data_IF_674199091129
#
_entry.id   IF_674199091129
#
_cell.length_a   1.000
_cell.length_b   1.000
_cell.length_c   1.000
_cell.angle_alpha   90.00
_cell.angle_beta   90.00
_cell.angle_gamma   90.00
#
_symmetry.space_group_name_H-M   'P 1'
#
loop_
_entity.id
_entity.type
_entity.pdbx_description
1 polymer ?
#
# COMPACT_ATOMS: atom_id res chain seq x y z
N UNK A 1 13.63 0.09 17.83
CA UNK A 1 12.33 0.57 18.37
C UNK A 1 12.12 1.79 18.11
N UNK A 2 11.53 2.72 17.32
CA UNK A 2 11.11 4.04 17.06
C UNK A 2 10.43 4.72 18.23
N UNK A 3 10.61 5.87 18.92
CA UNK A 3 9.89 6.64 19.76
C UNK A 3 8.26 6.54 19.14
N UNK A 4 7.26 6.63 20.42
CA UNK A 4 5.63 6.08 20.05
C UNK A 4 5.92 7.76 19.50
N UNK A 5 6.27 8.95 19.49
CA UNK A 5 6.07 9.88 19.11
C UNK A 5 6.52 10.13 17.09
N UNK A 6 7.16 8.65 16.87
CA UNK A 6 8.12 8.76 15.47
C UNK A 6 7.23 7.55 14.99
N UNK A 7 5.61 7.47 15.50
CA UNK A 7 5.02 6.22 15.18
C UNK A 7 3.92 7.39 13.97
N UNK A 8 3.68 8.07 13.86
CA UNK A 8 3.18 9.39 12.97
C UNK A 8 4.10 9.91 12.31
N UNK A 9 3.96 10.26 11.05
CA UNK A 9 4.32 10.80 10.40
C UNK A 9 3.60 12.32 10.25
N UNK A 10 4.73 13.62 10.20
CA UNK A 10 4.58 14.34 10.39
C UNK A 10 5.37 15.19 8.82
N UNK A 11 4.34 15.99 8.33
CA UNK A 11 4.66 16.71 7.16
C UNK A 11 6.02 17.20 6.94
N UNK A 12 6.28 18.09 8.19
CA UNK A 12 7.69 19.04 8.36
C UNK A 12 8.58 18.18 9.41
N UNK A 13 8.67 16.58 9.23
CA UNK A 13 9.90 16.29 10.48
C UNK A 13 9.95 14.83 9.68
N UNK A 14 11.55 14.56 10.51
CA UNK A 14 11.66 13.25 9.57
C UNK A 14 11.97 13.25 7.96
N UNK A 15 11.35 12.31 7.06
CA UNK A 15 11.94 12.54 5.65
C UNK A 15 11.75 13.72 4.94
N UNK A 16 12.28 14.67 4.13
CA UNK A 16 11.94 15.72 3.89
C UNK A 16 11.08 15.17 2.51
N UNK A 17 9.88 15.19 2.69
CA UNK A 17 9.01 14.46 1.26
C UNK A 17 7.74 16.00 1.32
N UNK A 18 7.49 16.20 0.15
CA UNK A 18 5.91 17.37 0.24
C UNK A 18 5.20 16.60 0.56
N UNK A 19 4.19 16.92 1.22
CA UNK A 19 3.12 16.48 1.33
C UNK A 19 1.94 17.12 1.82
N UNK A 20 0.32 17.28 1.74
CA UNK A 20 -0.67 17.92 2.06
C UNK A 20 -0.48 17.66 3.79
N UNK A 21 -0.27 18.35 4.52
CA UNK A 21 -0.81 17.87 6.35
C UNK A 21 -2.03 17.57 6.75
N UNK A 22 -3.19 17.84 5.47
CA UNK A 22 -4.79 17.30 6.00
C UNK A 22 -4.81 15.98 5.62
N UNK A 23 -4.77 15.69 4.79
CA UNK A 23 -4.04 14.27 3.42
C UNK A 23 -3.17 13.52 4.57
N UNK A 24 -2.15 13.94 4.97
CA UNK A 24 -0.92 13.05 5.86
C UNK A 24 -1.91 12.73 7.41
N UNK A 25 -2.91 13.37 7.63
CA UNK A 25 -3.46 13.39 9.08
C UNK A 25 -5.22 12.71 8.44
N UNK A 26 -5.37 12.63 7.21
CA UNK A 26 -6.48 11.76 7.08
C UNK A 26 -5.88 10.32 7.04
N UNK A 27 -4.57 9.70 6.03
CA UNK A 27 -4.36 8.53 6.28
C UNK A 27 -4.18 8.24 7.06
N UNK A 28 -3.69 8.66 8.68
CA UNK A 28 -3.37 8.33 9.71
C UNK A 28 -4.39 8.01 10.84
N UNK A 29 -5.59 8.68 10.33
CA UNK A 29 -6.60 8.99 11.47
C UNK A 29 -7.82 7.51 11.57
N UNK A 30 -7.68 6.49 12.59
CA UNK A 30 -8.36 5.51 12.56
C UNK A 30 -10.47 5.86 13.02
N UNK A 31 -10.50 7.00 12.83
CA UNK A 31 -11.88 7.78 13.72
C UNK A 31 -12.40 8.79 12.00
N UNK A 32 -11.38 8.58 10.99
CA UNK A 32 -11.80 8.92 9.85
C UNK A 32 -12.86 8.26 9.32
N UNK A 33 -13.63 8.87 8.80
CA UNK A 33 -15.30 7.62 8.14
C UNK A 33 -16.29 8.78 7.44
N UNK A 34 -17.33 8.05 7.46
CA UNK A 34 -18.46 8.64 6.24
C UNK A 34 -19.04 9.77 7.25
N UNK A 35 -19.21 10.20 8.68
CA UNK A 35 -19.84 11.27 9.28
C UNK A 35 -18.83 12.47 8.31
N UNK A 36 -17.51 12.28 8.06
CA UNK A 36 -16.67 13.65 7.49
C UNK A 36 -16.73 14.20 6.04
N UNK A 37 -16.74 15.27 5.75
CA UNK A 37 -17.20 15.61 4.50
C UNK A 37 -16.39 14.86 3.30
N UNK A 38 -15.15 14.96 2.93
CA UNK A 38 -14.34 14.68 2.62
C UNK A 38 -14.21 12.96 2.48
N UNK A 39 -15.23 12.25 2.82
CA UNK A 39 -15.31 10.94 2.76
C UNK A 39 -15.25 10.18 1.08
N UNK A 40 -14.68 9.19 1.58
CA UNK A 40 -14.96 8.65 -0.25
C UNK A 40 -15.27 6.74 0.29
N UNK A 41 -16.99 7.30 0.02
CA UNK A 41 -17.18 5.55 0.06
C UNK A 41 -16.62 4.77 -1.20
N UNK A 42 -16.77 3.38 -0.87
CA UNK A 42 -15.71 2.20 -1.68
C UNK A 42 -17.02 2.28 -3.21
N UNK A 43 -16.46 2.16 -4.46
CA UNK A 43 -17.50 1.84 -5.28
C UNK A 43 -18.04 0.76 -5.33
N UNK A 44 -18.80 0.46 -6.11
CA UNK A 44 -20.06 -0.69 -6.45
C UNK A 44 -18.88 -1.69 -6.54
N UNK A 45 -18.95 -3.31 -6.29
CA UNK A 45 -18.00 -3.82 -6.39
C UNK A 45 -18.16 -4.79 -7.89
N UNK A 46 -17.16 -4.76 -8.66
CA UNK A 46 -16.86 -5.35 -9.81
C UNK A 46 -16.06 -6.69 -9.82
N UNK A 47 -16.22 -8.00 -10.75
CA UNK A 47 -15.38 -8.87 -11.33
C UNK A 47 -14.08 -8.28 -11.41
N UNK A 48 -13.09 -9.32 -10.63
CA UNK A 48 -11.65 -9.08 -10.46
C UNK A 48 -10.99 -9.01 -11.86
N UNK A 49 -11.57 -9.59 -13.28
CA UNK A 49 -10.92 -9.58 -14.33
C UNK A 49 -11.25 -7.80 -14.75
N UNK A 50 -12.59 -7.25 -15.07
CA UNK A 50 -12.96 -6.18 -14.65
C UNK A 50 -11.52 -5.08 -13.88
N UNK A 51 -11.64 -5.26 -12.27
CA UNK A 51 -10.53 -4.66 -11.70
C UNK A 51 -9.41 -4.67 -12.30
N UNK A 52 -8.60 -5.79 -12.93
CA UNK A 52 -7.98 -5.45 -13.32
C UNK A 52 -7.72 -5.04 -14.90
N UNK A 53 -8.89 -5.24 -16.09
CA UNK A 53 -8.77 -4.10 -17.14
C UNK A 53 -8.96 -2.62 -16.83
N UNK A 54 -9.42 -2.44 -15.82
CA UNK A 54 -9.66 -0.94 -14.80
C UNK A 54 -8.40 -0.23 -14.55
N UNK A 55 -7.60 -1.52 -14.29
CA UNK A 55 -5.99 -0.90 -13.34
C UNK A 55 -5.43 -0.37 -14.23
N UNK A 56 -5.96 -1.38 -16.12
CA UNK A 56 -4.22 -0.70 -16.98
C UNK A 56 -5.22 0.05 -17.76
N UNK A 57 -6.65 0.69 -17.90
CA UNK A 57 -7.10 1.89 -18.42
C UNK A 57 -6.27 2.91 -17.84
N UNK A 58 -5.06 3.64 -18.24
CA UNK A 58 -4.62 4.48 -17.44
C UNK A 58 -5.11 6.01 -18.29
N UNK A 59 -5.65 6.97 -17.49
CA UNK A 59 -5.82 7.92 -18.90
C UNK A 59 -4.53 8.61 -18.78
N UNK A 60 -4.29 9.72 -19.86
CA UNK A 60 -3.01 10.34 -20.13
C UNK A 60 -2.42 11.13 -18.79
N UNK A 61 -1.03 10.95 -18.36
CA UNK A 61 -0.46 11.85 -17.17
C UNK A 61 -1.56 13.03 -16.82
N UNK A 62 -1.81 13.38 -15.93
CA UNK A 62 -1.99 15.04 -15.69
C UNK A 62 -0.63 15.46 -15.47
N UNK A 63 -1.01 16.94 -14.62
CA UNK A 63 0.45 17.67 -14.05
C UNK A 63 0.38 17.36 -12.57
N UNK A 64 -0.40 16.61 -12.33
CA UNK A 64 -0.16 16.02 -10.71
C UNK A 64 -0.30 14.94 -10.46
N UNK A 65 -0.21 13.97 -11.76
CA UNK A 65 0.40 12.96 -11.84
C UNK A 65 1.96 12.96 -11.96
N UNK A 66 2.65 14.03 -13.05
CA UNK A 66 3.91 14.29 -13.14
C UNK A 66 4.75 14.56 -12.18
N UNK A 67 3.84 15.52 -11.46
CA UNK A 67 4.85 16.11 -10.12
C UNK A 67 4.87 15.02 -8.94
N UNK A 68 3.71 14.05 -9.25
CA UNK A 68 3.96 13.53 -7.60
C UNK A 68 4.75 12.38 -8.48
N UNK A 69 5.50 11.70 -9.51
CA UNK A 69 6.17 10.69 -10.02
C UNK A 69 7.85 11.20 -9.78
N UNK A 70 7.72 12.80 -10.17
CA UNK A 70 9.16 13.46 -10.20
C UNK A 70 9.17 13.74 -8.61
N UNK A 71 8.43 13.80 -7.78
CA UNK A 71 8.94 13.49 -6.17
C UNK A 71 8.96 11.71 -5.84
N UNK A 72 8.50 11.12 -6.20
CA UNK A 72 8.54 9.33 -6.17
C UNK A 72 9.49 9.20 -6.56
N UNK A 73 10.78 9.64 -7.53
CA UNK A 73 11.78 9.35 -8.39
C UNK A 73 12.72 9.87 -7.49
N UNK A 74 12.84 11.24 -7.25
CA UNK A 74 13.61 11.92 -6.36
C UNK A 74 13.90 10.98 -4.72
N UNK A 75 12.44 10.63 -4.21
CA UNK A 75 12.63 9.97 -2.68
C UNK A 75 13.43 8.41 -3.30
N UNK A 76 13.03 7.72 -4.05
CA UNK A 76 13.78 6.67 -4.36
C UNK A 76 15.13 6.48 -4.74
N UNK A 77 15.89 7.78 -5.20
CA UNK A 77 16.94 8.06 -5.20
C UNK A 77 18.00 7.95 -3.72
N UNK A 78 17.13 8.23 -3.26
CA UNK A 78 17.91 8.56 -1.70
C UNK A 78 17.92 7.33 -1.02
N UNK A 79 19.79 7.35 -0.30
CA UNK A 79 20.10 5.88 0.37
C UNK A 79 19.48 6.15 1.89
N UNK A 80 18.80 6.54 2.50
CA UNK A 80 18.63 6.46 3.69
C UNK A 80 17.24 6.42 3.92
N UNK A 81 16.96 4.82 4.15
CA UNK A 81 15.51 4.33 4.38
C UNK A 81 15.38 4.68 5.77
N UNK A 82 13.77 5.68 5.98
CA UNK A 82 12.88 6.04 7.02
C UNK A 82 11.81 5.73 7.21
N UNK A 83 11.18 5.19 8.12
CA UNK A 83 9.60 4.62 8.44
C UNK A 83 8.42 6.07 7.90
N UNK A 84 8.79 7.09 8.44
CA UNK A 84 7.84 7.97 7.82
C UNK A 84 7.29 8.49 6.46
N UNK A 85 8.73 8.06 5.69
CA UNK A 85 8.99 8.19 4.23
C UNK A 85 7.24 6.69 3.82
N UNK A 86 7.28 6.17 4.45
CA UNK A 86 6.05 4.71 3.35
C UNK A 86 4.90 5.12 3.42
N UNK A 87 4.52 6.32 4.66
CA UNK A 87 3.33 7.51 4.79
C UNK A 87 3.29 8.17 3.85
N UNK A 88 4.27 9.39 4.25
CA UNK A 88 4.10 10.57 3.37
C UNK A 88 3.95 10.31 1.72
N UNK A 89 4.95 9.07 1.48
CA UNK A 89 4.89 8.86 -0.58
C UNK A 89 3.50 8.03 -0.89
N UNK A 90 2.67 7.46 0.34
CA UNK A 90 1.31 6.98 -0.29
C UNK A 90 0.28 7.60 -1.13
N UNK A 91 0.14 8.68 -1.18
CA UNK A 91 -0.48 9.34 -2.00
C UNK A 91 -0.05 9.73 -3.56
N UNK A 92 1.35 10.21 -3.60
CA UNK A 92 1.98 10.16 -4.69
C UNK A 92 1.90 8.49 -5.40
N UNK A 93 1.85 7.49 -4.71
CA UNK A 93 2.15 5.88 -4.95
C UNK A 93 0.82 5.81 -5.73
N UNK A 94 -0.10 6.14 -4.80
CA UNK A 94 -1.83 6.07 -5.23
C UNK A 94 -1.97 6.95 -6.66
N UNK A 95 -1.52 8.61 -6.85
CA UNK A 95 -1.86 8.97 -7.71
C UNK A 95 -1.54 8.69 -8.92
N UNK A 96 0.06 8.17 -9.01
CA UNK A 96 0.74 7.54 -10.16
C UNK A 96 0.36 6.41 -10.42
N UNK A 97 0.07 4.91 -9.76
CA UNK A 97 -0.16 4.08 -9.80
C UNK A 97 -1.47 3.58 -9.90
N UNK A 98 -2.10 4.13 -8.95
CA UNK A 98 -3.34 3.63 -8.95
C UNK A 98 -4.82 4.67 -8.91
N UNK A 99 -3.98 6.07 -9.47
CA UNK A 99 -5.33 6.94 -10.33
C UNK A 99 -6.12 7.08 -9.44
N UNK A 100 -5.31 7.90 -8.04
CA UNK A 100 -6.46 8.63 -7.02
C UNK A 100 -7.61 7.29 -6.36
N UNK A 101 -7.85 6.19 -6.33
CA UNK A 101 -8.86 5.26 -6.06
C UNK A 101 -8.91 4.54 -4.42
N UNK A 102 -7.42 4.81 -4.15
CA UNK A 102 -6.91 4.48 -2.64
C UNK A 102 -6.97 5.81 -1.25
N UNK A 103 -6.99 6.55 -2.10
CA UNK A 103 -6.53 8.10 -1.10
C UNK A 103 -7.58 8.20 -0.15
N UNK A 104 -8.30 8.24 0.79
CA UNK A 104 -9.14 8.36 1.97
C UNK A 104 -10.10 7.40 1.78
N UNK A 105 -9.48 6.13 1.17
CA UNK A 105 -10.57 4.90 1.21
C UNK A 105 -9.21 3.80 2.13
N UNK A 106 -7.88 4.27 1.82
CA UNK A 106 -7.28 3.23 3.22
C UNK A 106 -6.30 4.17 4.30
N UNK A 107 -6.29 3.58 5.59
CA UNK A 107 -5.92 3.66 6.53
C UNK A 107 -4.40 3.30 6.73
N UNK A 108 -3.42 3.85 7.12
CA UNK A 108 -2.01 3.17 6.94
C UNK A 108 -1.58 3.83 8.09
N UNK A 109 -1.48 2.70 9.05
CA UNK A 109 -0.13 2.77 10.53
C UNK A 109 0.44 1.59 10.63
N UNK A 110 1.10 2.20 11.98
CA UNK A 110 2.11 0.95 12.24
C UNK A 110 1.72 0.34 13.36
N UNK A 111 2.24 -0.88 13.39
CA UNK A 111 1.29 -1.53 14.39
C UNK A 111 2.57 -3.13 15.09
N UNK A 112 2.31 -3.36 16.14
CA UNK A 112 3.19 -4.57 16.11
C UNK A 112 2.53 -5.76 15.80
N UNK A 113 2.89 -6.66 14.82
CA UNK A 113 2.41 -7.95 14.53
C UNK A 113 3.10 -8.87 15.52
N UNK A 114 2.72 -9.69 16.13
CA UNK A 114 3.62 -11.17 16.54
C UNK A 114 4.08 -11.59 15.33
N UNK A 115 5.64 -12.05 15.19
CA UNK A 115 6.44 -12.78 14.30
C UNK A 115 5.53 -13.95 14.92
N UNK A 116 4.83 -14.55 14.16
CA UNK A 116 4.45 -16.51 13.78
C UNK A 116 5.42 -16.82 12.74
N UNK A 117 6.66 -16.91 13.34
CA UNK A 117 7.43 -18.26 12.83
C UNK A 117 6.40 -19.05 12.11
N UNK A 118 5.58 -19.87 13.00
CA UNK A 118 4.82 -20.94 12.74
C UNK A 118 3.58 -20.96 11.70
N UNK A 119 3.19 -19.55 11.27
CA UNK A 119 2.49 -19.68 10.47
C UNK A 119 2.59 -20.45 8.81
N UNK A 120 2.05 -20.94 8.10
CA UNK A 120 2.24 -21.61 7.11
C UNK A 120 2.34 -20.71 5.99
N UNK A 121 1.70 -19.42 5.54
CA UNK A 121 1.87 -18.34 5.01
C UNK A 121 3.08 -17.48 4.92
N UNK A 122 4.03 -17.92 6.08
CA UNK A 122 5.78 -17.75 6.22
C UNK A 122 6.93 -18.60 5.33
N UNK A 123 6.25 -20.06 5.31
CA UNK A 123 7.11 -20.50 4.40
C UNK A 123 7.44 -20.33 3.23
N UNK A 124 8.55 -20.03 3.01
CA UNK A 124 9.39 -19.21 1.77
C UNK A 124 9.40 -17.69 2.09
N UNK A 125 9.02 -17.15 3.31
CA UNK A 125 9.75 -15.69 3.07
C UNK A 125 11.19 -15.54 3.91
N UNK A 126 12.20 -15.19 2.64
CA UNK A 126 13.34 -15.01 3.01
C UNK A 126 14.23 -14.35 4.25
N UNK A 127 13.05 -13.60 4.59
CA UNK A 127 13.64 -12.07 5.69
C UNK A 127 13.23 -12.80 7.10
N UNK A 128 11.98 -14.19 6.93
CA UNK A 128 11.64 -14.34 8.78
C UNK A 128 10.18 -13.59 9.07
N UNK A 129 10.15 -12.36 8.45
CA UNK A 129 9.14 -11.30 9.25
C UNK A 129 8.09 -10.71 8.03
N UNK A 130 6.96 -10.68 8.63
CA UNK A 130 5.83 -10.33 7.44
C UNK A 130 6.16 -8.63 7.37
N UNK A 131 6.43 -7.54 6.44
CA UNK A 131 6.77 -6.29 6.36
C UNK A 131 5.47 -5.86 6.18
N UNK A 132 4.28 -6.09 6.05
CA UNK A 132 3.10 -5.18 6.24
C UNK A 132 2.01 -6.22 6.03
N UNK A 133 0.42 -5.70 6.04
CA UNK A 133 -0.58 -6.80 5.93
C UNK A 133 -2.05 -5.70 5.75
N UNK A 134 -2.60 -6.31 4.58
CA UNK A 134 -3.66 -5.25 4.22
C UNK A 134 -5.32 -5.60 4.94
N UNK A 135 -5.76 -5.11 5.79
CA UNK A 135 -7.00 -5.46 6.13
C UNK A 135 -8.71 -5.05 5.56
N UNK A 136 -9.58 -5.60 5.67
CA UNK A 136 -11.19 -4.94 5.03
C UNK A 136 -11.05 -3.96 5.85
N UNK A 137 -12.30 -3.18 5.66
CA UNK A 137 -13.16 -2.57 6.76
C UNK A 137 -14.06 -3.06 7.86
N UNK A 138 -13.37 -3.06 9.06
CA UNK A 138 -14.58 -3.09 10.67
C UNK A 138 -13.63 -3.77 10.49
N UNK A 139 -11.99 -4.23 10.52
CA UNK A 139 -11.07 -5.21 11.26
C UNK A 139 -10.91 -4.90 12.42
N UNK A 140 -10.87 -3.50 13.25
CA UNK A 140 -10.48 -2.44 13.99
C UNK A 140 -11.22 -1.70 14.56
N UNK A 141 -12.52 -1.95 14.04
CA UNK A 141 -13.62 -0.96 13.78
C UNK A 141 -13.69 0.26 13.15
N UNK A 142 -12.66 0.64 12.33
CA UNK A 142 -11.81 1.39 11.41
C UNK A 142 -13.04 1.16 9.77
N UNK A 143 -13.61 2.60 9.46
CA UNK A 143 -14.59 2.52 8.56
C UNK A 143 -13.30 2.04 7.26
N UNK A 144 -12.12 2.14 7.01
CA UNK A 144 -11.44 1.96 6.05
C UNK A 144 -10.72 0.84 5.96
N UNK A 145 -10.19 0.41 4.48
CA UNK A 145 -9.05 -0.44 4.36
C UNK A 145 -8.09 -0.43 5.41
N UNK A 146 -7.44 -1.11 5.69
CA UNK A 146 -6.19 -0.74 6.84
C UNK A 146 -4.80 -1.20 6.66
N UNK A 147 -4.11 -0.75 5.86
CA UNK A 147 -2.53 -0.87 5.43
C UNK A 147 -2.23 -1.14 6.98
N UNK A 148 -1.25 -1.87 7.82
CA UNK A 148 -1.16 -1.94 8.61
C UNK A 148 0.52 -2.50 8.28
N UNK A 149 2.02 -1.58 8.56
CA UNK A 149 3.09 -1.64 8.58
C UNK A 149 3.80 -2.43 9.89
N UNK A 150 5.12 -3.29 10.20
CA UNK A 150 4.83 -4.25 11.18
C UNK A 150 6.30 -3.50 11.99
N UNK A 151 5.97 -3.07 12.89
CA UNK A 151 6.94 -2.48 13.66
C UNK A 151 8.06 -2.85 14.41
N UNK A 152 8.07 -4.44 14.28
CA UNK A 152 9.14 -5.26 14.55
C UNK A 152 10.22 -5.82 13.19
N UNK A 153 9.91 -5.52 12.01
CA UNK A 153 10.31 -5.46 10.78
C UNK A 153 11.74 -4.67 10.84
N UNK A 154 12.62 -4.96 10.61
CA UNK A 154 14.23 -4.02 10.19
C UNK A 154 13.76 -3.00 9.17
N UNK A 155 13.38 -2.94 9.20
CA UNK A 155 13.36 -1.34 7.87
C UNK A 155 14.26 -0.77 7.79
N UNK A 156 15.15 0.06 8.31
CA UNK A 156 16.36 0.35 8.39
C UNK A 156 17.41 -0.34 7.60
N UNK A 157 17.64 -1.39 7.90
CA UNK A 157 18.20 -1.95 7.15
C UNK A 157 17.73 -2.57 5.60
N UNK A 158 16.53 -2.33 5.48
CA UNK A 158 16.02 -2.45 3.66
C UNK A 158 16.11 -1.75 3.36
N UNK A 159 16.38 -1.90 1.62
CA UNK A 159 16.95 -0.86 1.22
C UNK A 159 15.69 -0.52 0.81
N UNK A 160 15.68 1.03 0.05
CA UNK A 160 14.40 1.68 0.08
C UNK A 160 13.36 1.09 -1.07
N UNK A 161 13.79 0.40 -2.28
CA UNK A 161 12.98 0.04 -3.04
C UNK A 161 12.19 -1.02 -2.49
N UNK A 162 12.93 -2.21 -1.34
CA UNK A 162 12.11 -2.98 -1.11
C UNK A 162 11.27 -2.28 -0.24
N UNK A 163 11.44 -1.34 0.43
CA UNK A 163 10.22 -0.73 1.63
C UNK A 163 9.21 -0.57 1.00
N UNK A 164 9.27 0.89 0.14
CA UNK A 164 8.13 0.89 -0.86
C UNK A 164 7.73 -0.08 -1.81
N UNK A 165 8.37 -1.09 -2.07
CA UNK A 165 7.93 -2.20 -3.02
C UNK A 165 6.70 -3.08 -1.95
N UNK A 166 7.06 -3.07 -0.85
CA UNK A 166 6.35 -3.57 0.42
C UNK A 166 5.50 -3.17 0.58
N UNK A 167 4.95 -1.61 0.38
CA UNK A 167 3.91 -0.88 0.67
C UNK A 167 3.30 -1.18 -0.96
N UNK A 168 4.03 -0.80 -1.79
CA UNK A 168 3.21 -0.88 -3.13
C UNK A 168 2.32 -2.58 -3.25
N UNK A 169 2.98 -3.63 -2.95
CA UNK A 169 2.25 -4.60 -3.15
C UNK A 169 1.59 -4.60 -2.03
N UNK A 170 1.05 -4.17 -0.34
CA UNK A 170 -0.21 -3.95 0.16
C UNK A 170 -1.07 -2.95 -0.36
N UNK A 171 -1.01 -2.12 -1.43
CA UNK A 171 -1.67 -0.95 -1.95
C UNK A 171 -2.32 -1.81 -2.98
N UNK A 172 -1.95 -3.22 -3.64
CA UNK A 172 -2.18 -4.06 -4.72
C UNK A 172 -3.21 -4.47 -4.05
N UNK A 173 -3.19 -4.92 -2.69
CA UNK A 173 -4.35 -5.56 -1.85
C UNK A 173 -5.55 -4.87 -1.82
N UNK A 174 -5.03 -3.73 -1.43
CA UNK A 174 -6.18 -2.48 -0.80
C UNK A 174 -6.96 -2.10 -2.78
N UNK A 175 -5.91 -1.82 -3.31
CA UNK A 175 -6.96 -2.21 -4.86
C UNK A 175 -7.81 -3.07 -4.85
N UNK A 176 -7.45 -4.25 -5.09
CA UNK A 176 -8.90 -5.12 -4.95
C UNK A 176 -9.85 -5.41 -3.80
N UNK A 177 -9.61 -4.65 -2.60
CA UNK A 177 -10.70 -4.70 -1.95
C UNK A 177 -11.46 -3.26 -1.76
N UNK A 178 -10.54 -2.05 -2.43
CA UNK A 178 -11.65 -1.28 -3.09
C UNK A 178 -12.68 -1.93 -4.16
N UNK A 179 -12.08 -2.44 -4.78
CA UNK A 179 -13.32 -2.68 -5.97
C UNK A 179 -13.70 -4.04 -6.26
N UNK A 180 -13.40 -5.14 -5.12
CA UNK A 180 -13.98 -6.47 -5.19
C UNK A 180 -14.44 -6.99 -4.15
N UNK A 181 -16.05 -7.35 -3.99
CA UNK A 181 -16.44 -8.21 -2.48
C UNK A 181 -16.47 -9.56 -2.75
N UNK A 182 -15.90 -10.46 -2.36
CA UNK A 182 -14.64 -10.65 -1.75
C UNK A 182 -14.07 -11.22 -2.65
N UNK A 183 -12.56 -10.57 -2.88
CA UNK A 183 -11.63 -11.62 -3.38
C UNK A 183 -10.87 -12.69 -2.99
N UNK A 184 -11.21 -13.66 -3.72
CA UNK A 184 -10.41 -14.66 -3.63
C UNK A 184 -9.93 -15.02 -4.96
N UNK A 185 -8.70 -14.88 -5.03
CA UNK A 185 -8.04 -15.00 -6.37
C UNK A 185 -8.04 -16.64 -6.62
N UNK A 186 -8.72 -17.38 -7.12
CA UNK A 186 -8.47 -18.95 -7.25
C UNK A 186 -8.03 -19.10 -8.53
N UNK A 187 -7.81 -18.09 -9.58
CA UNK A 187 -7.69 -18.29 -10.93
C UNK A 187 -6.03 -18.98 -10.76
N UNK A 188 -5.66 -19.72 -11.11
CA UNK A 188 -4.29 -20.55 -11.19
C UNK A 188 -3.60 -20.41 -12.04
N UNK A 189 -3.00 -20.03 -12.65
CA UNK A 189 -2.29 -20.39 -14.04
C UNK A 189 -1.83 -22.17 -14.08
N UNK A 190 -2.31 -22.71 -14.94
CA UNK A 190 -1.92 -24.30 -14.94
C UNK A 190 -0.27 -24.70 -14.27
N UNK A 191 0.30 -23.54 -14.77
CA UNK A 191 2.08 -24.09 -14.37
C UNK A 191 2.68 -23.27 -13.22
N UNK A 192 1.94 -22.26 -12.71
CA UNK A 192 2.66 -21.74 -11.69
C UNK A 192 1.75 -22.27 -10.13
N UNK A 193 2.33 -22.49 -9.24
CA UNK A 193 1.84 -22.33 -7.94
C UNK A 193 2.05 -21.09 -7.32
N UNK A 194 0.69 -20.45 -7.85
CA UNK A 194 0.77 -19.07 -6.77
C UNK A 194 -0.51 -19.24 -5.58
N UNK A 195 0.11 -18.83 -4.42
CA UNK A 195 -0.14 -18.35 -3.19
C UNK A 195 -1.43 -17.66 -2.83
N UNK A 196 -2.38 -18.52 -1.70
CA UNK A 196 -3.09 -17.79 -1.81
C UNK A 196 -3.25 -16.23 -0.98
N UNK A 197 -4.09 -15.47 -1.61
CA UNK A 197 -4.00 -13.88 -1.95
C UNK A 197 -3.35 -13.33 -3.06
N UNK A 198 -2.09 -14.02 -3.60
CA UNK A 198 -1.81 -13.73 -4.77
C UNK A 198 -1.94 -14.38 -5.65
N UNK A 199 -2.80 -14.68 -6.41
CA UNK A 199 -3.32 -15.17 -7.87
C UNK A 199 -3.15 -14.56 -9.17
N UNK A 200 -3.61 -14.82 -10.47
CA UNK A 200 -3.44 -14.46 -11.43
C UNK A 200 -3.33 -12.59 -11.54
N UNK A 201 -4.50 -12.61 -11.16
CA UNK A 201 -5.16 -11.06 -11.39
C UNK A 201 -4.10 -10.06 -10.49
N UNK A 202 -3.77 -10.72 -9.29
CA UNK A 202 -2.67 -9.57 -8.65
C UNK A 202 -1.35 -9.91 -9.22
N UNK A 203 -1.09 -11.09 -9.56
CA UNK A 203 0.09 -11.44 -10.60
C UNK A 203 0.45 -10.38 -11.46
N UNK A 204 -0.53 -10.25 -12.52
CA UNK A 204 -0.49 -9.60 -13.71
C UNK A 204 -0.16 -7.82 -13.03
N UNK A 205 -0.64 -7.45 -12.23
CA UNK A 205 -0.67 -6.27 -12.01
C UNK A 205 0.76 -5.97 -10.98
N UNK A 206 1.01 -6.72 -10.53
CA UNK A 206 2.11 -6.99 -9.60
C UNK A 206 3.52 -6.65 -10.40
N UNK A 207 3.90 -7.72 -11.31
CA UNK A 207 4.62 -7.92 -12.64
C UNK A 207 4.66 -6.56 -13.63
N UNK A 208 3.58 -5.82 -13.71
CA UNK A 208 3.73 -4.69 -14.74
C UNK A 208 4.30 -3.46 -13.57
N UNK A 209 3.87 -3.04 -12.24
CA UNK A 209 4.91 -2.45 -11.27
C UNK A 209 5.85 -2.74 -11.23
N UNK A 210 6.27 -3.79 -11.20
CA UNK A 210 7.89 -4.18 -11.35
C UNK A 210 8.57 -3.44 -12.09
N UNK A 211 8.33 -3.72 -13.46
CA UNK A 211 8.54 -3.90 -14.78
C UNK A 211 8.66 -1.87 -14.67
N UNK A 212 7.55 -1.22 -14.68
CA UNK A 212 7.70 0.30 -14.76
C UNK A 212 8.41 0.67 -14.05
N UNK A 213 8.36 0.38 -12.57
CA UNK A 213 8.87 1.25 -11.70
C UNK A 213 10.22 1.06 -11.00
N UNK A 214 10.46 -0.45 -11.63
CA UNK A 214 11.66 -1.06 -10.90
C UNK A 214 11.90 -1.18 -9.42
N UNK A 215 10.57 -1.62 -9.04
CA UNK A 215 10.40 -2.14 -7.42
C UNK A 215 10.30 -3.27 -7.45
N UNK A 216 10.45 -4.27 -6.30
CA UNK A 216 10.33 -5.75 -5.88
C UNK A 216 9.08 -5.91 -5.01
N UNK A 217 8.16 -6.70 -5.55
CA UNK A 217 7.10 -6.83 -4.90
C UNK A 217 7.04 -8.10 -4.35
#
# INVERSE_FOLDING_TARGET
MPPEQDLFARANKGTIYDIDPTELRILQDPNFGPAHSNWRPHPAPIHPREALAKFFESPEADQKSREAEERLQRALSQPDARFDLLIKIFNDLDTVIFQNQLRRRVLLQWSQHDLVPSDPRNRGNPDGFVLAQTHEPGWAGQARIAIIMNLQAPWQELRRQRMVGSLVHEMVHAWYKVHCVPFTDTVTEPHRRMGIGHGYYFWMIGRWIERKFGLRL
#
